data_IF_746459907893
#
_entry.id   IF_746459907893
#
_cell.length_a   1.000
_cell.length_b   1.000
_cell.length_c   1.000
_cell.angle_alpha   90.00
_cell.angle_beta   90.00
_cell.angle_gamma   90.00
#
_symmetry.space_group_name_H-M   'P 1'
#
loop_
_entity.id
_entity.type
_entity.pdbx_description
1 polymer ?
#
# COMPACT_ATOMS: atom_id res chain seq x y z
N UNK A 1 8.20 -10.27 9.87
CA UNK A 1 8.60 -8.95 9.34
C UNK A 1 8.51 -8.88 8.37
N UNK A 2 7.85 -7.42 7.80
CA UNK A 2 7.73 -6.53 6.79
C UNK A 2 8.92 -5.63 6.27
N UNK A 3 9.18 -5.79 4.92
CA UNK A 3 10.40 -4.98 4.52
C UNK A 3 9.12 -4.11 3.46
N UNK A 4 9.58 -2.98 4.50
CA UNK A 4 8.45 -1.71 3.66
C UNK A 4 9.57 -0.36 2.93
N UNK A 5 9.78 -0.99 1.62
CA UNK A 5 10.22 -0.20 0.59
C UNK A 5 9.79 1.48 0.39
N UNK A 6 10.81 2.58 0.87
CA UNK A 6 10.23 3.34 0.60
C UNK A 6 11.46 4.52 0.07
N UNK A 7 10.42 5.26 -1.25
CA UNK A 7 11.48 6.48 -2.04
C UNK A 7 12.46 7.31 -0.91
N UNK A 8 13.25 7.83 -1.49
CA UNK A 8 13.99 8.59 -1.11
C UNK A 8 13.47 9.88 -0.35
N UNK A 9 12.29 10.27 -1.09
CA UNK A 9 11.69 11.62 -0.07
C UNK A 9 10.77 10.76 1.06
N UNK A 10 10.22 9.94 0.98
CA UNK A 10 9.92 9.35 2.23
C UNK A 10 10.78 9.15 3.10
N UNK A 11 12.11 8.45 3.26
CA UNK A 11 12.97 8.03 3.78
C UNK A 11 13.75 9.16 4.17
N UNK A 12 14.18 10.11 3.51
CA UNK A 12 14.61 11.65 4.36
C UNK A 12 13.39 12.01 5.55
N UNK A 13 12.17 11.63 5.22
CA UNK A 13 11.16 12.05 6.24
C UNK A 13 11.16 10.77 7.44
N UNK A 14 11.24 9.61 7.24
CA UNK A 14 11.35 8.58 8.34
C UNK A 14 12.50 8.41 9.41
N UNK A 15 13.74 9.65 8.62
CA UNK A 15 14.72 9.41 9.40
C UNK A 15 15.86 8.63 9.00
N UNK A 16 16.02 7.67 7.68
CA UNK A 16 16.65 7.16 6.66
C UNK A 16 16.11 5.65 7.09
N UNK A 17 17.05 4.52 6.11
CA UNK A 17 16.46 3.45 5.93
C UNK A 17 16.69 2.61 7.46
N UNK A 18 16.71 1.32 8.00
CA UNK A 18 16.77 0.76 9.16
C UNK A 18 17.78 -0.22 8.63
N UNK A 19 19.30 -1.12 9.47
CA UNK A 19 19.55 -1.63 9.46
C UNK A 19 19.55 -2.56 8.48
N UNK A 20 19.82 -3.12 7.43
CA UNK A 20 20.03 -4.35 6.80
C UNK A 20 20.42 -5.62 7.19
N UNK A 21 19.82 -6.71 7.23
CA UNK A 21 20.16 -7.88 8.10
C UNK A 21 21.21 -8.31 6.38
N UNK A 22 22.34 -9.62 6.97
CA UNK A 22 22.80 -9.63 5.37
C UNK A 22 22.11 -10.54 4.31
N UNK A 23 21.93 -10.24 2.93
CA UNK A 23 20.87 -10.78 1.88
C UNK A 23 20.10 -10.73 1.41
N UNK A 24 19.19 -9.37 2.49
CA UNK A 24 18.34 -8.68 1.72
C UNK A 24 16.84 -9.85 1.41
N UNK A 25 16.35 -10.74 2.58
CA UNK A 25 15.82 -12.06 2.52
C UNK A 25 14.46 -11.53 2.69
N UNK A 26 14.10 -10.38 2.13
CA UNK A 26 12.50 -10.01 1.86
C UNK A 26 11.79 -10.23 2.84
N UNK A 27 10.69 -9.96 2.66
CA UNK A 27 9.40 -9.89 3.39
C UNK A 27 9.14 -11.64 4.27
N UNK A 28 8.52 -11.87 5.05
CA UNK A 28 8.29 -13.32 5.50
C UNK A 28 6.50 -13.39 5.55
N UNK A 29 5.85 -12.14 5.29
CA UNK A 29 4.52 -12.26 5.07
C UNK A 29 4.13 -12.76 3.60
N UNK A 30 3.16 -13.18 3.76
CA UNK A 30 2.43 -13.92 2.34
C UNK A 30 2.18 -12.87 1.10
N UNK A 31 2.04 -11.57 1.24
CA UNK A 31 1.62 -10.81 0.67
C UNK A 31 3.55 -9.81 0.34
N UNK A 32 3.64 -10.19 0.89
CA UNK A 32 5.54 -9.63 0.46
C UNK A 32 5.65 -8.33 0.75
N UNK A 33 6.78 -7.39 0.16
CA UNK A 33 7.25 -6.24 -0.21
C UNK A 33 6.36 -5.37 -0.14
N UNK A 34 6.44 -4.22 0.44
CA UNK A 34 5.03 -3.09 0.50
C UNK A 34 5.94 -1.66 0.03
N UNK A 35 5.67 -1.63 -0.82
CA UNK A 35 6.38 -0.11 -1.19
C UNK A 35 5.45 1.48 -1.22
N UNK A 36 6.37 2.13 -0.46
CA UNK A 36 5.45 3.35 -0.02
C UNK A 36 6.23 5.04 -0.92
N UNK A 37 5.39 5.78 -0.54
CA UNK A 37 5.71 7.45 -0.93
C UNK A 37 5.10 7.77 -0.17
N UNK A 38 5.59 9.28 -0.46
CA UNK A 38 4.52 10.54 -0.08
C UNK A 38 4.44 11.21 -0.84
N UNK A 39 3.01 12.17 -0.88
CA UNK A 39 2.52 13.10 -2.44
C UNK A 39 1.89 14.36 -1.60
N UNK A 40 1.71 15.07 -2.49
CA UNK A 40 0.39 16.43 -1.84
C UNK A 40 -0.67 15.58 -3.23
N UNK A 41 -1.57 16.01 -2.12
CA UNK A 41 -3.08 15.64 -3.45
C UNK A 41 -3.16 17.34 -3.91
N UNK A 42 -4.52 17.84 -4.30
CA UNK A 42 -4.73 18.92 -4.75
C UNK A 42 -5.31 19.53 -3.94
N UNK A 43 -5.62 18.95 -2.53
CA UNK A 43 -5.80 19.81 -1.51
C UNK A 43 -4.18 20.74 -0.98
N UNK A 44 -4.67 21.82 -0.98
CA UNK A 44 -3.48 22.56 -0.13
C UNK A 44 -2.57 22.29 1.41
N UNK A 45 -1.29 22.30 0.77
CA UNK A 45 -0.47 21.38 1.93
C UNK A 45 -1.26 20.14 2.93
N UNK A 46 -2.15 19.29 2.32
CA UNK A 46 -2.31 17.90 2.44
C UNK A 46 -1.75 16.91 2.07
N UNK A 47 -1.12 16.07 2.89
CA UNK A 47 -0.02 15.07 2.37
C UNK A 47 -0.68 13.46 2.76
N UNK A 48 -0.34 12.77 1.69
CA UNK A 48 -0.96 11.33 1.52
C UNK A 48 0.62 10.23 2.13
N UNK A 49 0.44 9.39 2.41
CA UNK A 49 1.50 8.25 2.07
C UNK A 49 0.59 7.35 2.12
N UNK A 50 1.15 6.92 0.71
CA UNK A 50 0.59 5.87 -0.22
C UNK A 50 1.49 4.37 -0.20
N UNK A 51 0.80 3.10 0.26
CA UNK A 51 1.37 2.10 -0.07
C UNK A 51 0.52 1.00 -1.02
N UNK A 52 1.52 0.80 -1.61
CA UNK A 52 1.02 -0.56 -2.61
C UNK A 52 2.19 -1.47 -2.14
N UNK A 53 0.90 -3.16 -2.37
CA UNK A 53 1.85 -4.11 -2.15
C UNK A 53 2.98 -4.30 -3.39
N UNK A 54 3.73 -5.21 -3.26
CA UNK A 54 4.26 -5.19 -4.72
C UNK A 54 3.99 -6.55 -5.44
N UNK A 55 3.31 -7.76 -5.28
CA UNK A 55 2.73 -8.61 -5.98
C UNK A 55 1.32 -8.34 -6.49
N UNK A 56 0.20 -7.84 -5.56
CA UNK A 56 -0.99 -7.59 -5.98
C UNK A 56 -1.41 -6.42 -6.47
N UNK A 57 -0.71 -5.62 -6.19
CA UNK A 57 -0.85 -4.01 -6.53
C UNK A 57 -2.42 -3.49 -5.13
N UNK A 58 -2.48 -4.11 -4.33
CA UNK A 58 -3.49 -3.66 -3.14
C UNK A 58 -2.88 -2.37 -2.58
N UNK A 59 -3.74 -1.36 -2.13
CA UNK A 59 -3.07 0.05 -2.23
C UNK A 59 -4.19 0.99 -1.21
N UNK A 60 -3.02 0.86 0.00
CA UNK A 60 -3.12 1.31 1.25
C UNK A 60 -2.89 3.09 1.43
N UNK A 61 -3.71 3.89 1.80
CA UNK A 61 -4.00 5.32 1.96
C UNK A 61 -3.84 5.75 3.59
N UNK A 62 -2.98 6.31 4.12
CA UNK A 62 -2.46 7.16 5.42
C UNK A 62 -2.45 8.85 5.10
N UNK A 63 -3.54 9.52 5.53
CA UNK A 63 -3.27 10.78 5.67
C UNK A 63 -2.18 11.41 6.58
N UNK A 64 -1.16 12.31 5.98
CA UNK A 64 -0.17 12.76 7.24
C UNK A 64 1.47 13.24 6.17
N UNK A 65 2.21 13.28 7.62
CA UNK A 65 3.37 13.92 6.56
C UNK A 65 4.23 12.72 6.73
N UNK A 66 4.07 11.60 6.65
CA UNK A 66 4.83 10.31 6.57
C UNK A 66 6.12 10.46 7.16
N UNK A 67 5.95 10.48 8.29
CA UNK A 67 7.02 9.92 9.78
C UNK A 67 6.88 8.76 9.57
N UNK A 68 7.62 7.81 11.07
CA UNK A 68 7.12 6.48 11.33
C UNK A 68 6.02 6.70 12.01
N UNK A 69 5.36 7.47 12.37
CA UNK A 69 4.18 7.63 12.97
C UNK A 69 3.18 7.39 12.25
N UNK A 70 3.10 6.80 11.04
CA UNK A 70 2.23 6.37 10.06
C UNK A 70 1.77 5.26 10.01
N UNK A 71 3.02 3.91 10.54
CA UNK A 71 2.76 2.82 10.31
C UNK A 71 1.43 2.06 10.84
N UNK A 72 1.67 2.74 12.54
CA UNK A 72 0.34 1.63 12.61
C UNK A 72 -0.78 2.10 11.94
N UNK A 73 -1.32 2.94 11.62
CA UNK A 73 -2.34 3.37 10.55
C UNK A 73 -2.30 2.67 9.78
N UNK A 74 -1.72 2.42 9.00
CA UNK A 74 -1.16 1.55 7.68
C UNK A 74 -1.44 0.02 8.35
N UNK A 75 -1.32 -0.52 9.29
CA UNK A 75 -1.64 -1.55 9.45
C UNK A 75 -2.91 -1.96 9.47
N UNK A 76 -3.20 -0.97 10.42
CA UNK A 76 -4.89 -0.67 11.14
C UNK A 76 -5.32 -0.63 9.59
N UNK A 77 -5.15 0.41 8.54
CA UNK A 77 -5.95 -0.01 7.65
C UNK A 77 -5.87 -0.75 6.67
N UNK A 78 -4.68 -1.52 6.91
CA UNK A 78 -4.50 -2.74 6.02
C UNK A 78 -5.50 -4.05 6.58
N UNK A 79 -5.27 -4.11 7.71
CA UNK A 79 -6.29 -4.83 8.25
C UNK A 79 -7.68 -4.97 7.96
N UNK A 80 -8.04 -3.68 8.06
CA UNK A 80 -9.73 -2.88 7.23
C UNK A 80 -9.95 -3.45 5.84
N UNK A 81 -8.94 -3.35 5.34
CA UNK A 81 -8.90 -3.62 3.65
C UNK A 81 -8.75 -5.08 3.68
N UNK A 82 -8.34 -5.79 4.55
CA UNK A 82 -8.51 -7.12 4.02
C UNK A 82 -9.84 -8.22 4.80
N UNK A 83 -10.34 -7.14 5.97
CA UNK A 83 -11.75 -7.60 6.23
C UNK A 83 -12.57 -7.06 5.64
N UNK A 84 -12.32 -5.76 4.65
CA UNK A 84 -13.38 -5.77 3.16
C UNK A 84 -13.39 -6.30 2.28
N UNK A 85 -12.23 -7.31 2.20
CA UNK A 85 -11.94 -8.24 1.08
C UNK A 85 -12.52 -9.91 1.70
N UNK A 86 -13.02 -9.85 2.34
CA UNK A 86 -13.89 -10.96 2.90
C UNK A 86 -12.70 -12.00 3.22
N UNK A 87 -11.71 -11.41 3.59
CA UNK A 87 -10.36 -12.83 3.67
C UNK A 87 -10.68 -13.11 5.14
N UNK A 88 -10.66 -14.95 5.09
CA UNK A 88 -10.29 -15.42 6.52
C UNK A 88 -9.65 -14.81 7.19
N UNK A 89 -10.61 -14.84 8.73
CA UNK A 89 -10.24 -14.07 9.96
C UNK A 89 -8.49 -15.03 10.28
N UNK A 90 -8.55 -15.76 10.20
CA UNK A 90 -7.09 -16.70 10.94
C UNK A 90 -5.97 -16.27 9.64
N UNK A 91 -5.82 -15.89 8.59
CA UNK A 91 -5.39 -16.12 7.09
C UNK A 91 -4.92 -14.21 7.76
N UNK A 92 -6.07 -13.36 7.89
CA UNK A 92 -5.66 -11.83 8.38
C UNK A 92 -4.97 -12.09 9.93
N UNK A 93 -4.85 -12.80 10.79
CA UNK A 93 -4.55 -12.50 11.91
C UNK A 93 -2.61 -13.02 11.80
N UNK A 94 -2.72 -13.76 10.90
CA UNK A 94 -1.37 -14.26 10.36
C UNK A 94 -0.64 -13.41 9.72
N UNK A 95 -1.19 -12.96 8.71
CA UNK A 95 -0.59 -12.12 7.88
C UNK A 95 0.07 -10.50 9.05
N UNK A 96 -0.89 -9.98 9.45
CA UNK A 96 -1.03 -8.69 10.58
C UNK A 96 0.28 -9.52 11.15
N UNK A 97 0.54 -10.41 11.93
CA UNK A 97 1.28 -11.15 12.78
C UNK A 97 2.65 -10.65 12.12
N UNK A 98 2.84 -11.00 11.00
CA UNK A 98 4.37 -11.15 10.52
C UNK A 98 4.63 -9.49 10.06
N UNK A 99 3.47 -8.76 9.93
CA UNK A 99 3.42 -7.61 9.46
C UNK A 99 3.89 -6.20 10.56
N UNK A 100 3.90 -6.63 11.90
CA UNK A 100 4.05 -6.14 12.77
C UNK A 100 5.71 -5.54 13.12
N UNK A 101 6.32 -6.46 12.63
CA UNK A 101 7.85 -5.98 12.80
C UNK A 101 8.21 -5.41 11.44
N UNK A 102 8.54 -3.89 11.60
CA UNK A 102 8.55 -3.09 9.98
C UNK A 102 9.86 -3.07 9.60
N UNK A 103 10.82 -3.60 8.79
CA UNK A 103 12.36 -2.89 8.21
C UNK A 103 12.16 -1.81 7.10
N UNK A 104 12.55 -0.39 7.59
CA UNK A 104 12.11 0.23 6.50
C UNK A 104 13.72 0.72 5.49
N UNK A 105 13.33 0.19 4.39
CA UNK A 105 14.52 -0.21 3.12
C UNK A 105 14.42 1.19 2.29
N UNK A 106 15.23 1.20 1.08
CA UNK A 106 14.98 1.74 -0.32
C UNK A 106 14.29 1.11 -0.82
N UNK A 107 13.54 1.89 -2.07
CA UNK A 107 13.07 1.17 -3.58
C UNK A 107 13.69 -0.02 -3.93
N UNK A 108 13.86 -1.06 -4.30
CA UNK A 108 14.49 -1.80 -5.42
C UNK A 108 13.92 -2.19 -6.94
N UNK A 109 12.84 -1.97 -6.75
CA UNK A 109 12.25 -2.50 -8.16
C UNK A 109 11.75 -0.62 -8.96
N UNK A 110 11.95 -0.48 -9.81
CA UNK A 110 11.66 0.32 -11.06
C UNK A 110 10.53 0.03 -11.14
N UNK A 111 10.30 -0.98 -11.58
CA UNK A 111 8.16 -1.13 -12.41
C UNK A 111 7.77 -0.83 -11.05
N UNK A 112 8.02 -1.40 -9.88
CA UNK A 112 6.75 -1.52 -8.75
C UNK A 112 6.78 0.41 -8.38
N UNK A 113 7.55 1.09 -8.90
CA UNK A 113 7.70 2.78 -8.45
C UNK A 113 6.70 3.25 -9.28
N UNK A 114 6.63 2.96 -10.70
CA UNK A 114 6.14 3.15 -11.66
C UNK A 114 4.55 3.17 -11.49
N UNK A 115 4.47 1.67 -10.96
CA UNK A 115 3.35 1.04 -10.33
C UNK A 115 2.46 2.54 -9.58
N UNK A 116 3.77 2.21 -8.41
CA UNK A 116 2.89 3.51 -7.15
C UNK A 116 2.70 4.66 -7.70
N UNK A 117 3.87 5.52 -8.47
CA UNK A 117 3.30 6.42 -8.85
C UNK A 117 1.83 6.87 -10.06
N UNK A 118 1.48 5.59 -10.40
CA UNK A 118 -0.11 5.59 -11.47
C UNK A 118 -0.65 5.36 -10.34
N UNK A 119 -1.24 4.95 -8.72
CA UNK A 119 -1.51 5.17 -7.97
C UNK A 119 -1.93 6.45 -7.27
N UNK A 120 -0.72 6.98 -7.32
CA UNK A 120 -0.55 8.50 -6.71
C UNK A 120 -1.44 9.63 -7.62
N UNK A 121 -1.39 9.44 -8.96
CA UNK A 121 -2.04 9.95 -9.82
C UNK A 121 -3.56 9.92 -9.70
N UNK A 122 -3.84 8.43 -9.89
CA UNK A 122 -5.56 8.15 -10.14
C UNK A 122 -6.16 8.26 -8.57
N UNK A 123 -5.41 8.36 -7.32
CA UNK A 123 -5.74 8.84 -6.05
C UNK A 123 -5.86 10.48 -5.89
N UNK A 124 -5.08 11.20 -6.94
CA UNK A 124 -4.86 12.67 -6.68
C UNK A 124 -6.28 13.06 -7.75
N UNK A 125 -6.38 12.64 -8.82
CA UNK A 125 -7.88 12.71 -9.55
C UNK A 125 -8.93 12.17 -8.88
N UNK A 126 -9.37 11.11 -8.74
CA UNK A 126 -10.50 10.47 -7.89
C UNK A 126 -11.23 11.24 -6.60
N UNK A 127 -9.76 11.15 -6.03
CA UNK A 127 -9.98 12.35 -4.84
C UNK A 127 -10.70 13.62 -4.97
N UNK A 128 -9.95 14.53 -5.70
CA UNK A 128 -10.74 15.44 -6.38
C UNK A 128 -12.19 15.72 -7.29
N UNK A 129 -12.11 15.00 -7.62
CA UNK A 129 -13.47 15.11 -8.31
C UNK A 129 -14.39 14.24 -7.29
N UNK A 130 -14.16 13.55 -6.33
CA UNK A 130 -15.52 12.80 -5.31
C UNK A 130 -15.14 14.07 -4.32
N UNK A 131 -14.56 14.11 -3.26
CA UNK A 131 -14.33 14.62 -2.15
C UNK A 131 -13.98 16.82 -2.19
N UNK A 132 -15.05 16.81 -1.79
CA UNK A 132 -15.10 18.61 -1.46
C UNK A 132 -13.94 18.73 -0.85
N UNK A 133 -13.55 18.44 0.44
CA UNK A 133 -12.06 18.28 1.35
C UNK A 133 -11.41 17.12 1.82
N UNK A 134 -10.16 17.38 1.96
CA UNK A 134 -9.06 16.45 2.28
C UNK A 134 -9.49 15.98 3.24
N UNK A 135 -10.39 16.25 4.37
CA UNK A 135 -11.09 15.50 5.82
C UNK A 135 -12.02 14.98 5.41
N UNK A 136 -12.80 15.16 4.09
CA UNK A 136 -14.31 14.51 3.88
C UNK A 136 -13.70 12.99 3.05
N UNK A 137 -12.18 12.54 2.69
CA UNK A 137 -12.15 11.88 1.65
C UNK A 137 -12.02 10.63 3.06
N UNK A 138 -12.64 9.22 2.50
CA UNK A 138 -13.15 8.39 3.09
C UNK A 138 -12.06 7.41 2.56
N UNK A 139 -10.84 7.42 3.22
CA UNK A 139 -9.69 6.51 2.59
C UNK A 139 -9.45 4.79 2.28
N UNK A 140 -10.28 4.43 3.58
CA UNK A 140 -10.69 2.56 3.77
C UNK A 140 -11.80 2.20 2.30
N UNK A 141 -12.66 3.61 1.80
CA UNK A 141 -13.52 3.42 0.37
C UNK A 141 -12.55 3.37 -0.26
N UNK A 142 -12.08 4.65 -0.37
CA UNK A 142 -11.06 4.85 -1.56
C UNK A 142 -10.00 3.50 -1.92
N UNK A 143 -9.46 2.88 -0.27
CA UNK A 143 -8.57 1.26 -1.32
C UNK A 143 -9.44 0.36 -1.40
N UNK A 144 -10.95 0.15 -0.80
CA UNK A 144 -11.56 -0.53 -2.08
C UNK A 144 -11.61 -0.30 -2.75
N UNK A 145 -11.85 0.92 -4.12
CA UNK A 145 -12.32 1.16 -4.98
C UNK A 145 -10.91 1.13 -5.77
N UNK A 146 -10.02 1.05 -5.34
CA UNK A 146 -8.43 0.90 -6.08
C UNK A 146 -8.53 -0.32 -6.42
N UNK A 147 -8.74 -1.27 -4.71
CA UNK A 147 -8.43 -3.06 -5.24
C UNK A 147 -9.22 -3.58 -6.17
N UNK A 148 -10.77 -2.91 -6.45
CA UNK A 148 -11.44 -3.43 -7.20
C UNK A 148 -11.60 -3.00 -8.97
N UNK A 149 -11.71 -1.57 -8.83
CA UNK A 149 -11.87 -0.87 -9.67
C UNK A 149 -11.17 -0.19 -10.95
N UNK A 150 -9.61 0.39 -10.40
CA UNK A 150 -8.74 1.43 -10.66
C UNK A 150 -7.61 0.85 -10.66
N UNK A 151 -7.11 -0.10 -10.50
CA UNK A 151 -6.06 -1.09 -10.90
C UNK A 151 -6.74 -2.15 -11.84
N UNK A 152 -5.72 -1.72 -13.07
CA UNK A 152 -5.82 -2.78 -13.92
C UNK A 152 -5.62 -4.51 -13.89
N UNK A 153 -6.45 -5.42 -14.90
CA UNK A 153 -6.36 -6.63 -14.42
C UNK A 153 -4.67 -6.87 -14.38
N UNK A 154 -4.44 -7.71 -13.41
CA UNK A 154 -2.54 -7.75 -13.26
C UNK A 154 -2.20 -8.83 -14.67
N UNK A 155 -3.23 -9.68 -14.87
CA UNK A 155 -2.87 -10.42 -15.99
C UNK A 155 -3.56 -9.77 -17.12
N UNK A 156 -3.54 -9.98 -18.49
CA UNK A 156 -4.17 -9.34 -19.39
C UNK A 156 -4.56 -10.59 -20.16
N UNK A 157 -5.35 -11.57 -20.22
CA UNK A 157 -5.86 -12.64 -21.10
C UNK A 157 -7.24 -12.83 -20.77
N UNK A 158 -7.77 -12.25 -22.11
CA UNK A 158 -8.97 -12.08 -22.38
C UNK A 158 -10.10 -13.32 -21.46
N UNK A 159 -9.37 -14.31 -21.45
CA UNK A 159 -10.15 -15.27 -20.69
C UNK A 159 -9.92 -15.24 -19.46
N UNK A 160 -9.22 -14.59 -19.00
CA UNK A 160 -8.82 -14.77 -17.31
C UNK A 160 -8.56 -13.09 -16.90
N UNK A 161 -8.88 -12.70 -16.65
CA UNK A 161 -8.91 -11.72 -15.73
C UNK A 161 -8.21 -11.93 -14.03
N UNK A 162 -7.18 -11.47 -13.95
CA UNK A 162 -7.38 -11.57 -12.40
C UNK A 162 -6.88 -9.97 -11.97
N UNK A 163 -7.90 -9.56 -10.59
CA UNK A 163 -8.12 -8.10 -10.14
C UNK A 163 -6.98 -8.05 -8.98
N UNK A 164 -6.26 -7.33 -8.04
CA UNK A 164 -5.79 -7.15 -6.94
C UNK A 164 -6.23 -8.24 -5.76
N UNK A 165 -7.33 -8.01 -6.08
CA UNK A 165 -8.56 -8.49 -4.67
C UNK A 165 -8.76 -10.29 -4.92
N UNK A 166 -8.58 -10.77 -5.85
CA UNK A 166 -8.78 -12.35 -6.37
C UNK A 166 -7.30 -12.92 -6.33
N UNK A 167 -6.12 -12.58 -6.13
CA UNK A 167 -4.94 -12.55 -5.93
C UNK A 167 -4.43 -12.61 -4.80
N UNK A 168 -5.17 -11.44 -4.32
CA UNK A 168 -4.86 -11.19 -2.31
C UNK A 168 -5.52 -12.74 -1.50
N UNK A 169 -7.31 -13.03 -2.34
CA UNK A 169 -7.74 -14.76 -1.86
C UNK A 169 -6.86 -15.92 -2.10
N UNK A 170 -6.26 -15.81 -3.43
CA UNK A 170 -5.34 -17.21 -3.88
C UNK A 170 -4.64 -17.01 -2.58
N UNK A 171 -3.24 -15.54 -2.69
CA UNK A 171 -2.02 -15.95 -1.63
C UNK A 171 -2.16 -16.06 -0.43
N UNK A 172 -3.64 -15.72 0.50
CA UNK A 172 -3.93 -15.41 1.55
C UNK A 172 -4.90 -17.10 2.02
N UNK A 173 -5.60 -17.19 1.04
CA UNK A 173 -6.01 -18.89 1.52
C UNK A 173 -5.45 -19.74 1.63
#
# INVERSE_FOLDING_TARGET
>A
MLYLRCTKKLLKRMKGPDPLPEGDPGSSNKLGDWYAHVKPLTYKGKLVVIFLNQKTLLSVFVPGYGNRKVLPEFLARTEILLHNLEIPEKAIHREMQEMQDICIQPTASRKTVGSLNRVSQDIRVHADVKYPTFDAVDWDREAMVFTEKIHAPLYDSPMNLVYPKDLVREILE
#
